data_IF_571858126648
#
_entry.id   IF_571858126648
#
_cell.length_a   1.000
_cell.length_b   1.000
_cell.length_c   1.000
_cell.angle_alpha   90.00
_cell.angle_beta   90.00
_cell.angle_gamma   90.00
#
_symmetry.space_group_name_H-M   'P 1'
#
loop_
_entity.id
_entity.type
_entity.pdbx_description
1 polymer ?
#
# COMPACT_ATOMS: atom_id res chain seq x y z
N UNK A 1 -28.94 65.18 -9.49
CA UNK A 1 -29.88 63.94 -9.16
C UNK A 1 -29.15 62.68 -9.69
N UNK A 2 -28.87 62.75 -10.77
CA UNK A 2 -28.54 61.52 -11.72
C UNK A 2 -27.13 60.73 -11.34
N UNK A 3 -25.84 61.52 -10.86
CA UNK A 3 -24.82 61.49 -10.54
C UNK A 3 -24.52 60.89 -9.30
N UNK A 4 -25.56 61.63 -7.80
CA UNK A 4 -25.74 60.95 -7.15
C UNK A 4 -25.56 59.20 -7.16
N UNK A 5 -26.75 59.14 -8.19
CA UNK A 5 -27.36 57.65 -8.12
C UNK A 5 -25.95 56.72 -8.76
N UNK A 6 -25.59 57.54 -9.78
CA UNK A 6 -24.24 56.80 -10.20
C UNK A 6 -23.40 56.44 -9.26
N UNK A 7 -23.10 57.30 -8.17
CA UNK A 7 -22.13 56.55 -7.16
C UNK A 7 -22.07 55.72 -6.65
N UNK A 8 -23.84 55.95 -5.82
CA UNK A 8 -24.74 54.85 -5.11
C UNK A 8 -24.49 53.30 -5.94
N UNK A 9 -24.16 53.23 -7.12
CA UNK A 9 -24.31 52.19 -8.04
C UNK A 9 -23.08 51.67 -7.56
N UNK A 10 -21.93 52.23 -8.11
CA UNK A 10 -20.81 51.93 -8.07
C UNK A 10 -20.02 51.26 -6.54
N UNK A 11 -20.55 51.84 -5.75
CA UNK A 11 -20.38 51.58 -3.82
C UNK A 11 -21.09 50.32 -4.17
N UNK A 12 -22.40 49.98 -4.50
CA UNK A 12 -23.13 48.79 -4.76
C UNK A 12 -22.31 47.33 -5.22
N UNK A 13 -21.93 48.01 -6.11
CA UNK A 13 -20.72 46.74 -6.88
C UNK A 13 -19.16 46.45 -6.13
N UNK A 14 -19.32 47.61 -5.72
CA UNK A 14 -17.95 47.01 -4.88
C UNK A 14 -18.41 45.66 -3.49
N UNK A 15 -19.04 46.05 -2.79
CA UNK A 15 -19.85 45.36 -1.69
C UNK A 15 -19.87 43.70 -2.05
N UNK A 16 -20.16 43.71 -3.17
CA UNK A 16 -20.62 42.07 -3.60
C UNK A 16 -19.29 41.20 -4.18
N UNK A 17 -18.24 41.83 -4.44
CA UNK A 17 -17.13 41.54 -4.48
C UNK A 17 -16.17 40.94 -3.20
N UNK A 18 -16.81 40.45 -2.14
CA UNK A 18 -15.80 40.25 -0.96
C UNK A 18 -16.71 39.26 -0.24
N UNK A 19 -16.33 37.63 -0.55
CA UNK A 19 -15.86 36.55 0.26
C UNK A 19 -15.94 35.68 -0.62
N UNK A 20 -14.99 35.42 -0.67
CA UNK A 20 -13.98 33.65 -1.13
C UNK A 20 -13.75 33.17 -0.29
N UNK A 21 -14.76 32.57 0.65
CA UNK A 21 -14.24 31.22 1.55
C UNK A 21 -13.04 30.74 1.09
N UNK A 22 -11.84 30.52 1.99
CA UNK A 22 -11.02 29.73 1.38
C UNK A 22 -11.05 28.42 2.30
N UNK A 23 -11.70 27.38 0.94
CA UNK A 23 -12.05 25.60 1.64
C UNK A 23 -10.39 25.45 2.04
N UNK A 24 -10.29 24.98 3.11
CA UNK A 24 -9.22 24.53 3.77
C UNK A 24 -9.44 22.79 3.42
N UNK A 25 -8.59 22.56 2.47
CA UNK A 25 -8.74 20.83 1.58
C UNK A 25 -7.91 20.33 2.63
N UNK A 26 -8.04 18.95 3.66
CA UNK A 26 -7.20 18.70 4.32
C UNK A 26 -6.65 17.43 3.27
N UNK A 27 -5.64 17.89 2.39
CA UNK A 27 -5.00 16.80 1.64
C UNK A 27 -4.18 15.95 2.81
N UNK A 28 -4.19 14.45 2.29
CA UNK A 28 -3.49 13.80 2.92
C UNK A 28 -2.42 13.69 2.20
N UNK A 29 -1.50 14.03 3.11
CA UNK A 29 0.15 14.09 2.31
C UNK A 29 0.52 13.09 2.14
N UNK A 30 0.61 12.11 0.93
CA UNK A 30 1.10 10.32 1.42
C UNK A 30 2.60 10.67 1.98
N UNK A 31 2.17 9.22 2.59
CA UNK A 31 3.22 8.50 3.44
C UNK A 31 4.98 8.52 3.34
N UNK A 32 5.62 9.42 3.04
CA UNK A 32 6.98 9.67 2.84
C UNK A 32 7.54 7.79 3.48
N UNK A 33 7.89 7.10 2.63
CA UNK A 33 8.28 5.53 2.84
C UNK A 33 9.76 6.27 3.41
N UNK A 34 9.58 6.20 4.77
CA UNK A 34 11.31 7.04 5.35
C UNK A 34 12.25 5.61 5.14
N UNK A 35 12.38 4.88 4.76
CA UNK A 35 13.33 3.90 4.83
C UNK A 35 12.84 3.04 3.32
N UNK A 36 13.93 3.52 2.71
CA UNK A 36 14.80 2.29 1.88
C UNK A 36 15.36 1.12 1.39
N UNK A 37 15.79 0.69 2.93
CA UNK A 37 15.47 -0.54 2.98
C UNK A 37 14.89 -1.63 2.84
N UNK A 38 15.25 -3.12 2.55
CA UNK A 38 14.75 -4.05 1.56
C UNK A 38 14.29 -4.76 2.89
N UNK A 39 12.98 -4.91 2.72
CA UNK A 39 12.17 -5.52 4.11
C UNK A 39 12.24 -6.94 3.60
N UNK A 40 12.79 -7.65 4.69
CA UNK A 40 12.66 -9.08 4.55
C UNK A 40 10.80 -9.79 5.01
N UNK A 41 10.46 -10.46 4.33
CA UNK A 41 9.08 -10.48 5.27
C UNK A 41 8.79 -12.39 4.90
N UNK A 42 8.48 -12.95 5.59
CA UNK A 42 8.00 -14.05 5.28
C UNK A 42 6.47 -14.33 5.54
N UNK A 43 6.34 -15.74 4.13
CA UNK A 43 4.92 -15.60 4.08
C UNK A 43 4.77 -17.12 4.32
N UNK A 44 3.37 -17.18 5.49
CA UNK A 44 3.45 -18.23 5.89
C UNK A 44 2.22 -18.84 4.99
N UNK A 45 1.59 -20.32 5.31
CA UNK A 45 0.81 -21.06 4.82
C UNK A 45 -0.15 -20.41 4.87
N UNK A 46 -1.10 -20.37 3.81
CA UNK A 46 -2.83 -19.79 4.54
C UNK A 46 -3.09 -20.95 4.94
N UNK A 47 -4.24 -21.03 5.84
CA UNK A 47 -5.55 -22.14 6.47
C UNK A 47 -6.47 -22.20 4.83
N UNK A 48 -6.78 -23.22 4.58
CA UNK A 48 -7.71 -23.68 3.46
C UNK A 48 -7.35 -23.03 2.39
N UNK A 49 -6.01 -22.59 1.77
CA UNK A 49 -5.22 -22.85 0.52
C UNK A 49 -5.49 -23.97 -0.17
N UNK A 50 -6.48 -23.54 -1.16
CA UNK A 50 -6.82 -23.96 -2.61
C UNK A 50 -6.82 -23.70 -3.69
N UNK A 51 -6.49 -22.03 -3.92
CA UNK A 51 -5.69 -21.56 -4.94
C UNK A 51 -4.48 -21.07 -5.54
N UNK A 52 -3.72 -21.77 -4.44
CA UNK A 52 -2.28 -21.47 -4.31
C UNK A 52 -2.04 -19.47 -4.41
N UNK A 53 -2.52 -19.20 -2.96
CA UNK A 53 -3.33 -17.87 -3.14
C UNK A 53 -1.71 -17.02 -2.72
N UNK A 54 -0.85 -17.93 -1.69
CA UNK A 54 0.54 -17.89 -0.96
C UNK A 54 1.40 -17.90 -2.43
N UNK A 55 1.22 -18.70 -2.94
CA UNK A 55 2.75 -18.39 -4.59
C UNK A 55 2.31 -17.34 -5.30
N UNK A 56 1.02 -16.99 -5.16
CA UNK A 56 0.34 -15.48 -6.20
C UNK A 56 0.93 -14.52 -5.08
N UNK A 57 0.88 -14.26 -3.89
CA UNK A 57 1.73 -13.20 -3.16
C UNK A 57 2.75 -12.99 -3.24
N UNK A 58 3.51 -14.55 -3.08
CA UNK A 58 5.08 -14.25 -3.17
C UNK A 58 5.37 -13.89 -4.64
N UNK A 59 4.85 -14.37 -5.68
CA UNK A 59 5.43 -13.86 -7.43
C UNK A 59 5.24 -12.15 -7.13
N UNK A 60 4.03 -11.67 -6.72
CA UNK A 60 3.17 -10.36 -6.69
C UNK A 60 5.07 -9.24 -5.62
N UNK A 61 4.93 -10.13 -4.71
CA UNK A 61 5.98 -9.27 -3.88
C UNK A 61 7.39 -9.42 -4.14
N UNK A 62 7.60 -10.35 -5.13
CA UNK A 62 8.82 -10.53 -5.46
C UNK A 62 8.98 -9.43 -6.31
N UNK A 63 8.24 -9.55 -7.41
CA UNK A 63 8.45 -8.32 -8.60
C UNK A 63 8.24 -6.76 -8.16
N UNK A 64 8.15 -6.49 -7.21
CA UNK A 64 7.84 -5.13 -7.01
C UNK A 64 9.25 -4.10 -6.26
N UNK A 65 9.82 -3.17 -7.51
CA UNK A 65 10.71 -3.18 -7.28
C UNK A 65 10.88 -1.34 -7.03
N UNK A 66 11.83 -0.58 -6.88
CA UNK A 66 11.64 0.62 -6.21
C UNK A 66 13.52 1.25 -6.33
N UNK A 67 13.28 2.13 -7.27
CA UNK A 67 14.90 2.74 -8.17
C UNK A 67 15.74 1.45 -8.43
N UNK A 68 15.03 0.53 -8.96
CA UNK A 68 15.95 -0.86 -9.57
C UNK A 68 16.56 -1.67 -8.64
N UNK A 69 15.89 -1.89 -7.55
CA UNK A 69 16.07 -2.52 -6.23
C UNK A 69 15.25 -3.38 -5.90
N UNK A 70 14.97 -4.82 -5.66
CA UNK A 70 13.86 -5.14 -5.16
C UNK A 70 13.36 -4.77 -3.51
N UNK A 71 12.22 -4.40 -3.24
CA UNK A 71 11.65 -3.85 -2.21
C UNK A 71 11.51 -4.62 -1.37
N UNK A 72 11.25 -6.19 -1.78
CA UNK A 72 10.99 -7.41 -0.87
C UNK A 72 12.03 -7.86 -0.82
N UNK A 73 13.03 -8.72 0.23
CA UNK A 73 13.16 -10.41 0.15
C UNK A 73 12.41 -10.90 1.09
N UNK A 74 11.85 -12.14 0.29
CA UNK A 74 10.99 -13.02 0.46
C UNK A 74 11.94 -14.47 1.26
N UNK A 75 11.77 -14.47 2.87
CA UNK A 75 12.49 -15.73 3.58
C UNK A 75 11.62 -16.75 3.33
N UNK A 76 12.34 -17.91 2.84
CA UNK A 76 11.29 -19.32 2.82
C UNK A 76 11.76 -19.65 5.01
N UNK A 77 10.54 -19.96 5.52
CA UNK A 77 10.34 -20.73 6.33
C UNK A 77 9.79 -21.74 7.05
N UNK A 78 9.40 -22.70 5.44
CA UNK A 78 9.10 -23.84 5.78
C UNK A 78 9.78 -24.82 6.07
N UNK A 79 11.14 -24.82 6.15
CA UNK A 79 12.09 -25.72 6.70
C UNK A 79 12.55 -25.43 8.14
N UNK A 80 12.20 -24.81 9.01
CA UNK A 80 12.52 -24.15 10.31
C UNK A 80 13.36 -25.33 10.89
N UNK A 81 12.53 -26.42 11.25
CA UNK A 81 12.87 -27.33 11.80
C UNK A 81 14.10 -27.98 11.22
N UNK A 82 14.60 -28.59 9.93
CA UNK A 82 15.95 -28.61 9.03
C UNK A 82 17.01 -27.59 9.61
N UNK A 83 16.75 -26.11 9.44
CA UNK A 83 17.64 -25.39 9.57
C UNK A 83 18.06 -25.17 10.95
N UNK A 84 17.14 -25.39 12.17
CA UNK A 84 17.74 -25.57 13.61
C UNK A 84 18.30 -26.60 14.27
N UNK A 85 18.12 -27.86 13.25
CA UNK A 85 18.83 -29.17 13.63
C UNK A 85 20.28 -28.73 12.76
N UNK A 86 20.40 -28.28 11.98
CA UNK A 86 21.60 -28.16 10.70
C UNK A 86 22.23 -26.82 12.04
N UNK A 87 21.60 -26.27 12.59
CA UNK A 87 22.39 -24.92 13.38
C UNK A 87 22.46 -25.86 14.72
N UNK A 88 22.09 -26.79 15.57
CA UNK A 88 22.70 -27.28 16.86
C UNK A 88 23.80 -28.15 15.98
N UNK A 89 23.70 -29.07 15.20
CA UNK A 89 24.53 -29.76 14.50
C UNK A 89 26.06 -29.26 14.21
N UNK A 90 26.15 -27.78 13.38
CA UNK A 90 26.95 -26.53 13.89
C UNK A 90 27.79 -26.35 15.24
N UNK A 91 26.83 -26.00 16.11
CA UNK A 91 27.06 -25.34 17.43
C UNK A 91 27.80 -26.34 18.18
N UNK A 92 27.18 -27.82 17.74
CA UNK A 92 28.23 -28.85 18.65
C UNK A 92 29.79 -28.88 18.30
N UNK A 93 29.73 -28.50 17.39
CA UNK A 93 31.41 -28.79 16.88
C UNK A 93 32.06 -30.23 16.83
N UNK A 94 30.93 -30.74 16.26
CA UNK A 94 31.06 -32.47 15.66
C UNK A 94 31.04 -32.28 14.21
N UNK A 95 31.22 -31.02 13.65
CA UNK A 95 30.91 -31.20 11.71
C UNK A 95 32.19 -29.81 11.61
N UNK A 96 33.21 -30.12 11.01
CA UNK A 96 34.25 -29.10 10.20
C UNK A 96 33.43 -28.33 9.54
N UNK A 97 32.68 -27.21 9.44
CA UNK A 97 32.27 -27.09 8.35
C UNK A 97 33.16 -26.40 7.58
N UNK A 98 32.99 -26.70 5.82
CA UNK A 98 33.68 -26.95 4.87
C UNK A 98 33.53 -25.16 4.14
N UNK A 99 33.08 -24.35 4.63
CA UNK A 99 33.08 -22.98 4.10
C UNK A 99 32.26 -21.99 5.08
N UNK A 100 32.55 -20.98 4.67
CA UNK A 100 31.95 -19.67 5.38
C UNK A 100 30.45 -19.53 5.78
N UNK A 101 29.97 -20.69 5.69
CA UNK A 101 28.26 -20.19 5.36
C UNK A 101 27.78 -20.85 6.95
N UNK A 102 27.11 -20.14 7.27
CA UNK A 102 26.64 -20.04 8.84
C UNK A 102 25.37 -20.26 8.27
N UNK A 103 24.93 -21.46 9.07
CA UNK A 103 23.00 -22.09 8.73
C UNK A 103 22.64 -21.53 9.89
N UNK A 104 21.32 -20.45 10.01
CA UNK A 104 20.83 -20.29 10.54
C UNK A 104 19.73 -19.40 10.58
N UNK A 105 18.37 -19.19 11.64
CA UNK A 105 17.54 -18.72 10.99
C UNK A 105 17.50 -17.08 10.62
N UNK A 106 17.67 -16.45 9.71
CA UNK A 106 18.04 -15.44 8.90
C UNK A 106 16.38 -14.41 9.63
N UNK A 107 16.91 -13.10 10.21
CA UNK A 107 16.07 -12.03 10.85
C UNK A 107 14.70 -12.17 10.14
N UNK A 108 13.97 -11.31 10.29
CA UNK A 108 12.91 -11.34 9.44
C UNK A 108 11.86 -9.70 9.79
N UNK A 109 11.65 -8.90 9.51
CA UNK A 109 10.93 -7.29 9.82
C UNK A 109 9.64 -7.81 9.71
N UNK A 110 8.92 -8.83 9.16
CA UNK A 110 7.40 -9.38 9.14
C UNK A 110 7.04 -10.35 8.51
N UNK A 111 5.68 -10.90 9.25
CA UNK A 111 5.57 -12.61 8.53
C UNK A 111 4.07 -12.24 8.19
N UNK A 112 3.93 -12.35 6.74
CA UNK A 112 2.18 -12.52 6.49
C UNK A 112 1.78 -14.03 6.90
N UNK A 113 0.45 -13.97 7.24
CA UNK A 113 -0.03 -15.17 7.31
C UNK A 113 -1.96 -15.02 7.70
N UNK A 114 -2.35 -15.71 7.15
CA UNK A 114 -4.10 -15.77 7.13
C UNK A 114 -4.60 -17.31 6.82
N UNK A 115 -6.21 -17.09 6.63
CA UNK A 115 -7.30 -18.40 6.17
C UNK A 115 -8.04 -17.70 5.29
N UNK A 116 -8.01 -18.43 4.35
CA UNK A 116 -8.75 -18.24 3.25
C UNK A 116 -10.57 -18.35 4.13
N UNK A 117 -11.56 -17.59 4.11
CA UNK A 117 -12.84 -18.18 4.55
C UNK A 117 -13.70 -18.24 3.78
N UNK A 118 -13.54 -17.86 2.11
CA UNK A 118 -14.26 -18.15 1.02
C UNK A 118 -14.08 -17.57 -0.42
N UNK A 119 -13.75 -18.60 -1.42
CA UNK A 119 -13.87 -18.70 -2.60
C UNK A 119 -14.38 -18.15 -3.36
N UNK A 120 -15.60 -17.43 -3.55
CA UNK A 120 -16.27 -16.85 -3.82
C UNK A 120 -16.31 -15.21 -4.12
N UNK A 121 -15.83 -15.02 -5.60
CA UNK A 121 -16.31 -13.18 -5.29
C UNK A 121 -17.68 -12.41 -5.52
N UNK A 122 -17.85 -12.50 -4.46
CA UNK A 122 -19.15 -11.49 -4.50
C UNK A 122 -18.95 -10.21 -5.51
N UNK A 123 -19.70 -10.32 -6.48
CA UNK A 123 -19.43 -9.12 -7.30
C UNK A 123 -20.65 -8.37 -7.12
N UNK A 124 -20.43 -7.39 -6.78
CA UNK A 124 -21.62 -6.16 -6.62
C UNK A 124 -21.60 -5.32 -7.53
N UNK A 125 -22.94 -5.31 -8.88
CA UNK A 125 -22.89 -4.58 -10.19
C UNK A 125 -23.48 -3.35 -9.20
N UNK A 126 -22.67 -2.42 -9.34
CA UNK A 126 -23.33 -0.75 -9.27
C UNK A 126 -23.85 -0.48 -10.23
N UNK A 127 -24.75 -0.16 -11.03
CA UNK A 127 -25.34 0.52 -11.72
C UNK A 127 -26.17 2.08 -11.63
N UNK A 128 -25.67 3.09 -11.54
CA UNK A 128 -26.09 4.20 -11.24
C UNK A 128 -26.18 4.84 -13.17
N UNK A 129 -28.03 5.00 -13.17
CA UNK A 129 -28.20 5.77 -13.45
C UNK A 129 -28.15 7.63 -14.02
N UNK A 130 -26.99 7.82 -14.39
CA UNK A 130 -26.51 9.00 -14.20
C UNK A 130 -27.97 9.57 -15.03
N UNK A 131 -28.33 10.81 -14.78
CA UNK A 131 -29.71 11.35 -15.12
C UNK A 131 -29.21 12.89 -15.28
N UNK A 132 -28.04 13.56 -14.81
CA UNK A 132 -27.08 14.55 -15.22
C UNK A 132 -26.07 14.99 -15.85
N UNK A 133 -26.05 14.70 -16.78
CA UNK A 133 -24.78 14.97 -17.96
C UNK A 133 -24.06 16.33 -17.98
N UNK A 134 -24.43 17.55 -17.23
CA UNK A 134 -24.46 18.43 -17.25
C UNK A 134 -23.30 18.87 -16.22
N UNK A 135 -23.58 18.14 -15.43
CA UNK A 135 -23.03 18.56 -13.85
C UNK A 135 -21.62 18.78 -13.97
N UNK A 136 -20.71 18.37 -14.97
CA UNK A 136 -19.29 18.47 -15.02
C UNK A 136 -18.77 19.96 -16.19
N UNK A 137 -19.95 20.33 -17.25
CA UNK A 137 -19.88 21.00 -17.56
C UNK A 137 -19.67 22.48 -16.85
N UNK A 138 -20.76 23.03 -16.09
CA UNK A 138 -20.87 24.03 -15.21
C UNK A 138 -19.54 24.24 -14.69
N UNK A 139 -18.11 23.51 -14.22
CA UNK A 139 -16.74 24.03 -13.99
C UNK A 139 -16.10 24.16 -15.22
N UNK A 140 -16.36 24.20 -16.65
CA UNK A 140 -15.52 24.38 -17.45
C UNK A 140 -15.33 25.94 -18.15
N UNK A 141 -15.86 26.74 -17.08
CA UNK A 141 -15.95 28.36 -17.64
C UNK A 141 -15.78 28.94 -16.74
#
# INVERSE_FOLDING_TARGET
>A
MVIIRFFLFMWLVVLLNGCAQKANVKSLEPAIISDPSIKEVSIAKFKNDSVNLRESIVSQMDNISFSNKKFFTIVNREDVEQILEEQKLQDSGLVKNRGDEEYGLRDISSIISGKITTKTKKTSKYKEERTNYDKCIKYSK
#
